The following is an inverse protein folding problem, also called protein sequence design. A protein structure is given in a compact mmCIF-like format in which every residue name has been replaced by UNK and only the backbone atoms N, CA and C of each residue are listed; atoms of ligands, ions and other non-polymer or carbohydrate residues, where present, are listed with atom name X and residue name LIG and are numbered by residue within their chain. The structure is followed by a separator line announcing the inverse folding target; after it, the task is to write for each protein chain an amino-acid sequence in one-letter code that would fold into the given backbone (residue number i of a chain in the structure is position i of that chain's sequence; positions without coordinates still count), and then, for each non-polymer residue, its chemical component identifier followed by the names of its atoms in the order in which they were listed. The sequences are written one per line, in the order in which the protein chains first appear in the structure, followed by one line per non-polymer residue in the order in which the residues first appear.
data_IF_651511479268
#
_entry.id   IF_651511479268
#
_cell.length_a   1.000
_cell.length_b   1.000
_cell.length_c   1.000
_cell.angle_alpha   90.00
_cell.angle_beta   90.00
_cell.angle_gamma   90.00
#
_symmetry.space_group_name_H-M   'P 1'
#
loop_
_entity.id
_entity.type
_entity.pdbx_description
1 polymer ?
#
# COMPACT_ATOMS: atom_id res chain seq x y z
N UNK A 1 -79.26 -28.27 -17.33
CA UNK A 1 -78.34 -27.76 -17.35
C UNK A 1 -76.92 -28.85 -16.88
N UNK A 2 -77.06 -30.15 -17.15
CA UNK A 2 -75.87 -30.52 -18.16
C UNK A 2 -74.38 -30.53 -17.42
N UNK A 3 -73.77 -31.25 -17.22
CA UNK A 3 -73.35 -33.05 -16.89
C UNK A 3 -72.65 -33.55 -16.29
N UNK A 4 -72.35 -34.55 -15.89
CA UNK A 4 -71.25 -35.58 -15.48
C UNK A 4 -69.49 -34.77 -15.22
N UNK A 5 -69.20 -35.80 -14.38
CA UNK A 5 -68.01 -36.85 -14.08
C UNK A 5 -66.77 -36.07 -15.06
N UNK A 6 -65.24 -37.02 -14.56
CA UNK A 6 -64.30 -37.45 -15.00
C UNK A 6 -63.31 -37.27 -14.44
N UNK A 7 -62.64 -38.27 -14.21
CA UNK A 7 -60.85 -38.69 -13.38
C UNK A 7 -60.18 -38.88 -14.87
N UNK A 8 -59.17 -38.14 -14.87
CA UNK A 8 -58.02 -38.99 -16.25
C UNK A 8 -56.50 -38.37 -16.07
N UNK A 9 -55.37 -39.39 -16.03
CA UNK A 9 -54.15 -39.09 -16.01
C UNK A 9 -53.89 -38.57 -17.62
N UNK A 10 -52.79 -37.87 -17.06
CA UNK A 10 -51.64 -38.27 -18.28
C UNK A 10 -50.61 -36.83 -18.27
N UNK A 11 -48.99 -37.23 -17.55
CA UNK A 11 -47.98 -37.78 -18.35
C UNK A 11 -47.35 -36.93 -19.07
N UNK A 12 -46.48 -35.59 -18.56
CA UNK A 12 -45.93 -34.84 -19.87
C UNK A 12 -44.88 -34.52 -19.56
N UNK A 13 -43.81 -34.83 -20.69
CA UNK A 13 -42.63 -34.19 -20.58
C UNK A 13 -41.57 -34.05 -19.20
N UNK A 14 -40.46 -34.76 -19.13
CA UNK A 14 -39.23 -34.73 -18.88
C UNK A 14 -38.77 -33.84 -19.78
N UNK A 15 -38.67 -32.55 -19.60
CA UNK A 15 -37.74 -32.00 -20.53
C UNK A 15 -36.24 -30.83 -19.37
N UNK A 16 -35.21 -31.20 -19.75
CA UNK A 16 -34.33 -30.04 -19.39
C UNK A 16 -33.40 -30.70 -18.25
N UNK A 17 -32.89 -32.21 -19.14
CA UNK A 17 -31.17 -32.16 -17.88
C UNK A 17 -30.08 -31.11 -19.10
N UNK A 18 -30.57 -29.69 -18.80
CA UNK A 18 -29.34 -29.04 -19.66
C UNK A 18 -28.16 -29.16 -18.43
N UNK A 19 -27.18 -29.79 -19.30
CA UNK A 19 -25.82 -29.53 -18.50
C UNK A 19 -25.07 -28.43 -17.88
N UNK A 20 -25.05 -28.06 -16.50
CA UNK A 20 -24.77 -26.51 -16.75
C UNK A 20 -23.58 -26.87 -16.37
N UNK A 21 -22.53 -26.48 -18.31
CA UNK A 21 -21.26 -25.78 -18.41
C UNK A 21 -21.29 -25.10 -17.43
N UNK A 22 -20.26 -25.47 -16.75
CA UNK A 22 -19.52 -24.59 -15.36
C UNK A 22 -18.90 -23.26 -16.54
N UNK A 23 -19.50 -22.29 -16.51
CA UNK A 23 -18.57 -21.07 -16.78
C UNK A 23 -17.16 -21.25 -16.40
N UNK A 24 -16.14 -21.46 -16.06
CA UNK A 24 -14.84 -20.80 -15.86
C UNK A 24 -14.69 -19.62 -15.90
N UNK A 25 -15.23 -19.01 -14.47
CA UNK A 25 -15.23 -16.89 -14.40
C UNK A 25 -13.57 -16.92 -14.61
N UNK A 26 -13.85 -15.80 -15.92
CA UNK A 26 -12.19 -15.15 -16.31
C UNK A 26 -11.96 -15.02 -15.36
N UNK A 27 -10.48 -15.30 -15.36
CA UNK A 27 -9.62 -14.92 -13.68
C UNK A 27 -9.32 -13.54 -14.32
N UNK A 28 -9.47 -12.37 -13.73
CA UNK A 28 -8.76 -11.53 -14.62
C UNK A 28 -7.35 -10.97 -14.06
N UNK A 29 -6.26 -11.08 -14.56
CA UNK A 29 -5.27 -11.03 -13.62
C UNK A 29 -4.45 -9.48 -14.77
N UNK A 30 -4.96 -8.66 -13.67
CA UNK A 30 -4.13 -6.95 -13.93
C UNK A 30 -2.89 -7.28 -12.59
N UNK A 31 -1.65 -6.53 -13.07
CA UNK A 31 -0.94 -6.01 -12.51
C UNK A 31 0.04 -4.49 -12.79
N UNK A 32 0.14 -3.78 -12.35
CA UNK A 32 0.55 -2.44 -12.10
C UNK A 32 1.93 -2.37 -11.56
N UNK A 33 2.73 -1.59 -11.95
CA UNK A 33 4.25 -1.65 -11.59
C UNK A 33 4.24 0.00 -11.10
N UNK A 34 4.41 0.31 -9.82
CA UNK A 34 4.33 1.64 -9.00
C UNK A 34 5.88 2.20 -9.13
N UNK A 35 6.55 2.57 -9.76
CA UNK A 35 8.01 3.62 -9.39
C UNK A 35 7.88 4.17 -8.50
N UNK A 36 8.64 3.88 -6.78
CA UNK A 36 8.91 5.29 -5.94
C UNK A 36 9.83 6.59 -5.95
N UNK A 37 9.55 7.23 -5.51
CA UNK A 37 10.32 8.62 -5.86
C UNK A 37 10.22 9.36 -4.70
N UNK A 38 11.15 9.28 -3.96
CA UNK A 38 11.79 10.39 -2.60
C UNK A 38 12.44 11.19 -3.13
N UNK A 39 12.30 12.41 -2.52
CA UNK A 39 12.31 14.03 -2.86
C UNK A 39 12.51 14.92 -1.10
N UNK A 40 13.47 15.23 -1.75
CA UNK A 40 13.72 16.20 -0.05
C UNK A 40 14.15 17.75 -0.42
N UNK A 41 12.81 18.47 0.16
CA UNK A 41 12.71 20.09 -0.29
C UNK A 41 13.38 20.41 1.19
N UNK A 42 14.38 21.71 0.79
CA UNK A 42 14.65 22.24 1.64
C UNK A 42 14.89 24.11 1.23
N UNK A 43 14.46 24.85 2.58
CA UNK A 43 14.21 26.06 2.18
C UNK A 43 15.98 26.69 2.08
N UNK A 44 16.00 28.18 1.91
CA UNK A 44 17.02 29.15 2.00
C UNK A 44 18.15 28.72 2.97
N UNK A 45 17.52 28.67 4.57
CA UNK A 45 18.24 28.60 5.65
C UNK A 45 18.47 26.76 5.61
N UNK A 46 18.48 26.08 4.86
CA UNK A 46 18.79 24.46 4.91
C UNK A 46 17.36 23.71 5.39
N UNK A 47 16.38 23.93 6.21
CA UNK A 47 15.38 23.52 7.18
C UNK A 47 14.48 22.85 5.76
N UNK A 48 14.13 21.96 6.71
CA UNK A 48 12.85 20.97 6.16
C UNK A 48 11.44 21.13 5.49
N UNK A 49 11.11 21.39 4.28
CA UNK A 49 10.07 21.94 3.91
C UNK A 49 8.89 20.55 3.93
N UNK A 50 8.05 20.78 4.84
CA UNK A 50 7.29 19.56 5.33
C UNK A 50 5.85 19.90 4.82
N UNK A 51 5.58 21.31 4.11
CA UNK A 51 4.05 20.95 4.10
C UNK A 51 3.86 21.36 2.74
N UNK A 52 4.62 20.88 1.72
CA UNK A 52 4.30 21.28 0.37
C UNK A 52 3.33 20.29 -0.07
N UNK A 53 2.08 19.92 -0.78
CA UNK A 53 0.70 19.51 -1.12
C UNK A 53 1.39 19.21 -2.58
N UNK A 54 1.03 17.66 -3.09
CA UNK A 54 0.79 17.11 -4.20
C UNK A 54 1.08 18.34 -5.46
N UNK A 55 0.08 19.06 -5.44
CA UNK A 55 0.01 20.53 -6.49
C UNK A 55 1.68 21.10 -6.89
N UNK A 56 2.19 20.77 -6.17
CA UNK A 56 3.89 21.45 -6.23
C UNK A 56 4.83 20.76 -6.77
N UNK A 57 4.11 19.46 -7.33
CA UNK A 57 5.27 18.42 -7.93
C UNK A 57 4.87 17.88 -9.48
N UNK A 58 5.24 17.67 -10.17
CA UNK A 58 5.03 17.44 -11.50
C UNK A 58 6.07 16.72 -11.66
N UNK A 59 5.76 14.72 -12.15
CA UNK A 59 6.80 13.80 -12.49
C UNK A 59 6.96 13.85 -13.80
N UNK A 60 8.45 14.32 -14.22
CA UNK A 60 8.30 13.86 -16.08
C UNK A 60 9.23 12.34 -16.30
N UNK A 61 9.07 11.93 -17.07
CA UNK A 61 9.35 10.73 -17.20
C UNK A 61 9.83 10.95 -19.31
N UNK A 62 11.16 10.92 -19.49
CA UNK A 62 11.65 11.25 -20.41
C UNK A 62 10.69 12.49 -21.35
N UNK A 63 10.57 13.78 -20.49
CA UNK A 63 10.35 14.44 -20.68
C UNK A 63 8.35 15.02 -20.86
N UNK A 64 7.72 14.01 -20.71
CA UNK A 64 6.42 13.71 -20.72
C UNK A 64 5.92 13.92 -19.26
N UNK A 65 4.68 14.43 -19.11
CA UNK A 65 4.06 14.52 -17.38
C UNK A 65 3.59 13.18 -17.18
N UNK A 66 3.98 12.61 -15.76
CA UNK A 66 3.36 11.41 -15.81
C UNK A 66 2.47 11.82 -14.26
N UNK A 67 1.10 10.85 -14.22
CA UNK A 67 0.26 11.13 -13.44
C UNK A 67 1.16 10.84 -11.96
N UNK A 68 0.97 11.27 -10.91
CA UNK A 68 1.18 11.02 -9.94
C UNK A 68 0.71 10.28 -9.25
N UNK A 69 0.40 8.65 -8.98
CA UNK A 69 -0.67 8.00 -8.16
C UNK A 69 -1.02 7.94 -7.13
N UNK A 70 0.00 8.35 -6.05
CA UNK A 70 0.51 8.08 -5.09
C UNK A 70 1.14 9.35 -4.14
N UNK A 71 0.97 10.07 -3.12
CA UNK A 71 1.39 11.17 -2.97
C UNK A 71 1.43 10.85 -1.51
N UNK A 72 2.64 10.86 -0.27
CA UNK A 72 2.84 11.04 1.28
C UNK A 72 3.82 11.88 1.64
N UNK A 73 3.10 12.38 2.51
CA UNK A 73 3.95 13.82 2.96
C UNK A 73 3.87 13.33 4.69
N UNK A 74 3.89 12.48 5.10
CA UNK A 74 3.08 12.55 6.49
C UNK A 74 4.44 11.76 7.15
N UNK A 75 5.07 12.39 8.44
CA UNK A 75 6.18 12.15 8.87
C UNK A 75 5.57 10.81 9.82
N UNK A 76 6.42 9.64 9.24
CA UNK A 76 6.70 8.21 9.10
C UNK A 76 7.61 8.28 10.29
N UNK A 77 6.86 7.36 11.34
CA UNK A 77 7.65 6.73 12.42
C UNK A 77 9.01 6.42 12.30
N UNK A 78 10.24 6.60 13.03
CA UNK A 78 11.64 6.12 12.56
C UNK A 78 11.94 5.19 13.56
N UNK A 79 12.72 4.01 13.31
CA UNK A 79 12.86 2.95 14.57
C UNK A 79 14.83 2.96 14.60
N UNK A 80 14.76 3.46 15.52
CA UNK A 80 16.76 3.39 16.11
C UNK A 80 16.85 2.62 16.96
N UNK A 81 18.17 2.06 16.13
CA UNK A 81 18.94 0.90 16.78
C UNK A 81 20.28 1.14 17.19
N UNK A 82 20.47 1.70 18.76
CA UNK A 82 22.21 2.27 18.98
C UNK A 82 22.78 1.26 19.83
N UNK A 83 23.99 0.64 19.04
CA UNK A 83 24.91 0.11 19.48
C UNK A 83 26.21 0.46 20.25
N UNK A 84 26.89 0.27 21.03
CA UNK A 84 27.89 1.22 21.36
C UNK A 84 28.98 -0.24 21.61
N UNK A 85 29.95 0.09 21.20
CA UNK A 85 31.20 -0.38 21.30
C UNK A 85 32.22 -0.30 22.97
N UNK A 86 32.38 -1.42 23.93
CA UNK A 86 32.68 -1.01 24.84
C UNK A 86 34.25 -1.81 24.97
N UNK A 87 34.75 -2.34 24.08
CA UNK A 87 36.26 -2.51 23.99
C UNK A 87 37.12 -1.37 24.66
N UNK A 88 38.15 -2.19 25.27
CA UNK A 88 39.19 -1.58 26.00
C UNK A 88 39.66 -0.16 25.62
N UNK A 89 39.74 -0.34 23.99
CA UNK A 89 40.13 1.25 23.10
C UNK A 89 39.15 2.00 23.35
N UNK A 90 37.87 1.69 23.42
CA UNK A 90 36.93 2.84 23.83
C UNK A 90 36.66 3.48 25.78
N UNK A 91 37.35 3.12 26.30
CA UNK A 91 37.40 2.91 27.88
C UNK A 91 37.69 5.02 28.26
N UNK A 92 38.22 5.55 27.22
CA UNK A 92 37.90 7.02 27.61
C UNK A 92 36.88 8.00 26.87
N UNK A 93 36.35 6.91 25.85
CA UNK A 93 35.06 7.86 24.96
C UNK A 93 33.81 7.07 25.49
N UNK A 94 34.18 6.10 26.47
CA UNK A 94 32.80 5.51 26.78
C UNK A 94 31.66 6.52 27.54
N UNK A 95 32.06 7.40 27.95
CA UNK A 95 31.54 8.29 29.49
C UNK A 95 30.77 9.25 28.27
N UNK A 96 31.52 9.75 27.28
CA UNK A 96 31.17 10.63 26.43
C UNK A 96 29.82 10.05 25.59
N UNK A 97 30.11 8.41 24.97
CA UNK A 97 28.84 7.91 24.25
C UNK A 97 27.70 7.86 24.61
N UNK A 98 28.15 7.51 25.95
CA UNK A 98 26.76 7.36 27.20
C UNK A 98 25.84 8.70 27.20
N UNK A 99 26.82 9.88 27.16
CA UNK A 99 25.72 10.50 27.41
C UNK A 99 25.20 10.88 26.23
N UNK A 100 25.89 11.21 25.23
CA UNK A 100 25.34 11.29 23.43
C UNK A 100 24.31 10.58 22.97
N UNK A 101 24.46 9.32 23.60
CA UNK A 101 23.04 8.31 23.68
C UNK A 101 22.10 8.99 23.69
N UNK A 102 22.41 9.33 25.16
CA UNK A 102 20.85 9.44 25.90
C UNK A 102 20.06 11.19 25.25
N UNK A 103 20.71 11.88 25.25
CA UNK A 103 20.72 13.40 24.34
C UNK A 103 19.68 12.88 23.06
N UNK A 104 21.00 12.01 22.17
CA UNK A 104 20.19 11.59 21.06
C UNK A 104 18.52 11.31 21.39
N UNK A 105 18.14 10.47 22.53
CA UNK A 105 16.96 9.96 22.28
C UNK A 105 16.03 10.65 22.78
N UNK A 106 16.55 11.92 23.62
CA UNK A 106 15.80 13.15 24.12
C UNK A 106 15.19 14.08 23.27
N UNK A 107 16.06 14.00 21.99
CA UNK A 107 15.85 14.57 20.83
C UNK A 107 14.71 14.53 19.84
N UNK A 108 14.76 13.48 19.45
CA UNK A 108 13.71 12.54 18.73
C UNK A 108 12.53 12.65 19.05
#
# INVERSE_FOLDING_TARGET
MMRFIGCGALAGCLIGLGGAAAQQQPVFRGGGEVVRVFVTVLDRDGRLVTSLTRDKFEVRDDGRPQPITQFDNTPQPIRLIVMLDVSGSMAGNLPLLREASAQLFARL
#
